data_IF_265589713909
#
_entry.id   IF_265589713909
#
_cell.length_a   1.000
_cell.length_b   1.000
_cell.length_c   1.000
_cell.angle_alpha   90.00
_cell.angle_beta   90.00
_cell.angle_gamma   90.00
#
_symmetry.space_group_name_H-M   'P 1'
#
loop_
_entity.id
_entity.type
_entity.pdbx_description
1 polymer ?
#
# COMPACT_ATOMS: atom_id res chain seq x y z
N UNK A 1 22.79 -10.67 -11.12
CA UNK A 1 22.90 -11.69 -10.91
C UNK A 1 22.10 -13.02 -11.24
N UNK A 2 22.24 -14.44 -10.97
CA UNK A 2 21.70 -15.43 -11.63
C UNK A 2 20.73 -15.23 -9.87
N UNK A 3 19.37 -15.30 -9.71
CA UNK A 3 18.52 -15.79 -8.75
C UNK A 3 19.08 -16.40 -7.44
N UNK A 4 19.47 -18.08 -8.22
CA UNK A 4 19.63 -18.87 -7.30
C UNK A 4 21.26 -18.74 -6.41
N UNK A 5 21.96 -17.49 -6.48
CA UNK A 5 22.69 -17.11 -5.60
C UNK A 5 22.34 -16.41 -4.66
N UNK A 6 21.31 -15.98 -4.19
CA UNK A 6 20.76 -14.99 -3.52
C UNK A 6 19.73 -15.39 -3.00
N UNK A 7 18.78 -16.71 -3.52
CA UNK A 7 17.37 -16.71 -3.24
C UNK A 7 17.26 -18.31 -3.09
N UNK A 8 17.04 -19.13 -1.88
CA UNK A 8 17.02 -19.99 -1.25
C UNK A 8 15.45 -20.76 -1.29
N UNK A 9 14.17 -19.69 -0.98
CA UNK A 9 12.93 -19.66 -0.67
C UNK A 9 12.52 -20.63 -1.80
N UNK A 10 11.11 -21.13 -1.15
CA UNK A 10 10.31 -21.90 -1.43
C UNK A 10 9.16 -21.35 -1.88
N UNK A 11 9.10 -20.46 -3.11
CA UNK A 11 7.27 -19.51 -2.97
C UNK A 11 6.65 -20.18 -3.26
N UNK A 12 6.63 -21.64 -3.92
CA UNK A 12 5.30 -22.48 -3.73
C UNK A 12 4.95 -22.65 -2.25
N UNK A 13 5.77 -23.33 -1.41
CA UNK A 13 5.34 -23.64 -0.08
C UNK A 13 4.91 -22.55 0.85
N UNK A 14 5.78 -21.48 0.65
CA UNK A 14 5.13 -19.66 1.13
C UNK A 14 4.21 -19.65 1.10
N UNK A 15 3.61 -19.20 -0.58
CA UNK A 15 2.37 -18.72 -0.71
C UNK A 15 1.20 -19.61 -0.40
N UNK A 16 1.27 -20.98 -0.44
CA UNK A 16 0.57 -21.81 0.02
C UNK A 16 0.32 -21.71 1.39
N UNK A 17 1.00 -21.61 2.50
CA UNK A 17 0.96 -21.57 3.73
C UNK A 17 0.32 -20.40 4.39
N UNK A 18 0.11 -19.42 3.22
CA UNK A 18 -0.87 -18.13 3.41
C UNK A 18 -2.50 -18.41 3.00
N UNK A 19 -2.85 -19.59 2.44
CA UNK A 19 -3.92 -20.11 1.96
C UNK A 19 -4.06 -19.72 0.19
N UNK A 20 -3.02 -19.03 -0.56
CA UNK A 20 -2.98 -19.04 -1.82
C UNK A 20 -2.67 -19.83 -2.78
N UNK A 21 -2.92 -20.12 -4.13
CA UNK A 21 -2.75 -20.34 -4.68
C UNK A 21 -1.74 -20.14 -5.34
N UNK A 22 -0.69 -21.23 -5.87
CA UNK A 22 0.48 -20.89 -6.52
C UNK A 22 0.92 -21.99 -8.42
N UNK A 23 0.78 -20.92 -8.88
CA UNK A 23 0.88 -21.06 -10.10
C UNK A 23 2.68 -20.31 -10.85
N UNK A 24 3.41 -21.53 -11.26
CA UNK A 24 5.06 -21.57 -11.95
C UNK A 24 4.76 -21.66 -13.39
N UNK A 25 5.13 -20.46 -14.35
CA UNK A 25 5.18 -20.47 -15.56
C UNK A 25 6.28 -20.23 -16.76
N UNK A 26 6.76 -20.66 -17.66
CA UNK A 26 7.75 -19.65 -18.28
C UNK A 26 7.38 -18.66 -18.88
N UNK A 27 7.35 -17.26 -18.17
CA UNK A 27 7.40 -16.43 -18.85
C UNK A 27 7.59 -15.55 -19.83
N UNK A 28 8.16 -16.26 -20.74
CA UNK A 28 8.68 -16.03 -22.16
C UNK A 28 7.69 -17.15 -23.36
N UNK A 29 7.20 -17.89 -22.33
CA UNK A 29 6.01 -18.88 -23.13
C UNK A 29 4.53 -17.92 -23.44
N UNK A 30 4.49 -17.89 -23.87
CA UNK A 30 2.97 -17.60 -24.85
C UNK A 30 1.42 -18.00 -24.34
N UNK A 31 1.84 -19.18 -24.54
CA UNK A 31 0.77 -20.36 -24.44
C UNK A 31 0.46 -20.59 -22.46
N UNK A 32 1.57 -20.65 -22.07
CA UNK A 32 1.74 -20.87 -20.50
C UNK A 32 1.12 -19.69 -19.66
N UNK A 33 1.62 -18.44 -19.94
CA UNK A 33 0.83 -17.29 -20.09
C UNK A 33 -0.35 -17.03 -20.14
N UNK A 34 -0.94 -17.53 -21.47
CA UNK A 34 -2.58 -17.26 -21.72
C UNK A 34 -3.17 -18.48 -20.56
N UNK A 35 -2.43 -19.70 -20.68
CA UNK A 35 -3.40 -20.80 -19.92
C UNK A 35 -3.52 -20.47 -18.45
N UNK A 36 -2.25 -19.89 -18.05
CA UNK A 36 -2.37 -19.68 -16.63
C UNK A 36 -3.53 -18.08 -16.00
N UNK A 37 -3.67 -17.26 -17.10
CA UNK A 37 -4.44 -16.13 -16.74
C UNK A 37 -5.82 -16.77 -17.24
N UNK A 38 -6.20 -17.30 -17.96
CA UNK A 38 -7.02 -18.32 -18.43
C UNK A 38 -7.86 -18.96 -17.05
N UNK A 39 -7.21 -19.38 -16.27
CA UNK A 39 -7.25 -20.56 -15.02
C UNK A 39 -7.70 -19.77 -14.03
N UNK A 40 -6.85 -18.61 -13.32
CA UNK A 40 -7.09 -17.59 -12.22
C UNK A 40 -8.67 -16.79 -12.32
N UNK A 41 -8.80 -16.95 -14.06
CA UNK A 41 -10.53 -16.39 -13.98
C UNK A 41 -11.56 -17.01 -12.79
N UNK A 42 -10.94 -18.13 -12.72
CA UNK A 42 -11.77 -19.01 -11.85
C UNK A 42 -11.60 -19.76 -10.52
N UNK A 43 -10.50 -18.97 -10.11
CA UNK A 43 -9.53 -19.04 -8.71
C UNK A 43 -10.60 -18.76 -7.69
N UNK A 44 -10.75 -19.37 -6.56
CA UNK A 44 -11.56 -19.43 -5.50
C UNK A 44 -10.74 -18.21 -4.54
N UNK A 45 -9.66 -18.44 -4.20
CA UNK A 45 -8.29 -18.16 -4.02
C UNK A 45 -7.70 -17.21 -4.37
N UNK A 46 -7.13 -15.98 -3.50
CA UNK A 46 -5.97 -15.34 -4.15
C UNK A 46 -4.77 -16.67 -4.86
N UNK A 47 -4.56 -15.65 -5.93
CA UNK A 47 -3.78 -16.73 -6.64
C UNK A 47 -1.85 -16.07 -6.73
N UNK A 48 -1.07 -16.95 -6.74
CA UNK A 48 -0.04 -15.63 -7.69
C UNK A 48 0.70 -16.33 -8.81
N UNK A 49 0.63 -15.90 -9.70
CA UNK A 49 1.38 -16.37 -11.06
C UNK A 49 2.95 -15.95 -11.08
N UNK A 50 4.03 -16.90 -10.77
CA UNK A 50 5.15 -16.82 -10.58
C UNK A 50 5.92 -17.27 -12.21
N UNK A 51 6.50 -15.92 -12.46
CA UNK A 51 6.73 -16.12 -14.13
C UNK A 51 8.16 -16.17 -14.22
N UNK A 52 8.79 -17.40 -14.41
CA UNK A 52 10.14 -17.29 -14.66
C UNK A 52 10.92 -16.74 -16.26
N UNK A 53 11.68 -15.42 -15.75
CA UNK A 53 12.19 -14.49 -16.84
C UNK A 53 13.34 -14.74 -16.89
N UNK A 54 13.82 -14.20 -17.82
CA UNK A 54 15.27 -14.02 -18.15
C UNK A 54 15.41 -12.32 -18.27
N UNK A 55 16.53 -11.88 -17.86
CA UNK A 55 17.04 -10.08 -18.15
C UNK A 55 17.04 -10.11 -19.68
N UNK A 56 17.06 -8.92 -20.45
CA UNK A 56 17.51 -8.88 -21.66
C UNK A 56 17.04 -9.75 -22.44
N UNK A 57 16.04 -10.85 -21.92
CA UNK A 57 15.13 -11.60 -23.29
C UNK A 57 15.07 -11.14 -24.35
N UNK A 58 15.63 -12.24 -25.91
CA UNK A 58 16.47 -11.61 -26.56
C UNK A 58 17.26 -10.95 -27.71
N UNK A 59 18.46 -10.47 -26.62
CA UNK A 59 19.70 -10.12 -27.10
C UNK A 59 20.43 -11.18 -26.82
N UNK A 60 20.89 -11.40 -27.76
CA UNK A 60 22.33 -12.57 -27.60
C UNK A 60 23.88 -12.44 -27.08
N UNK A 61 23.86 -10.99 -26.82
CA UNK A 61 25.02 -10.65 -25.91
C UNK A 61 25.01 -10.31 -24.91
N UNK A 62 23.47 -9.69 -24.26
CA UNK A 62 23.09 -9.17 -22.80
C UNK A 62 22.54 -9.66 -22.18
N UNK A 63 22.15 -10.72 -23.04
CA UNK A 63 20.53 -12.03 -22.31
C UNK A 63 21.37 -12.41 -21.00
N UNK A 64 20.57 -12.21 -19.79
CA UNK A 64 20.75 -12.74 -18.25
C UNK A 64 22.07 -12.11 -17.78
N UNK A 65 22.65 -11.15 -18.23
CA UNK A 65 23.40 -10.60 -17.68
C UNK A 65 23.57 -9.12 -16.71
N UNK A 66 24.10 -8.69 -15.74
CA UNK A 66 23.93 -7.58 -15.57
C UNK A 66 24.15 -6.16 -16.01
N UNK A 67 24.74 -6.27 -17.18
CA UNK A 67 24.97 -5.17 -18.23
C UNK A 67 23.57 -4.82 -18.93
N UNK A 68 22.65 -5.72 -18.70
CA UNK A 68 21.17 -5.04 -18.96
C UNK A 68 20.34 -5.13 -17.80
N UNK A 69 20.69 -4.41 -16.75
CA UNK A 69 19.72 -4.24 -15.99
C UNK A 69 20.19 -2.55 -15.53
N UNK A 70 18.99 -1.60 -15.59
CA UNK A 70 19.20 -0.09 -15.75
C UNK A 70 20.50 0.66 -16.79
N UNK A 71 20.60 -0.43 -17.78
CA UNK A 71 21.59 0.59 -18.95
C UNK A 71 20.86 -0.07 -20.10
N UNK A 72 20.93 1.36 -21.06
CA UNK A 72 20.24 0.69 -22.41
C UNK A 72 21.05 -0.29 -22.90
N UNK A 73 20.40 -1.01 -24.04
CA UNK A 73 21.73 -2.31 -24.93
C UNK A 73 22.34 -1.52 -25.96
N UNK A 74 22.08 -0.26 -25.98
CA UNK A 74 23.29 0.14 -27.17
C UNK A 74 22.73 0.00 -28.98
N UNK A 75 22.49 0.82 -29.98
CA UNK A 75 22.04 0.32 -31.17
C UNK A 75 22.35 -0.58 -31.82
N UNK A 76 24.02 -1.36 -31.36
CA UNK A 76 24.06 -2.58 -32.53
C UNK A 76 23.32 -3.79 -31.65
N UNK A 77 23.53 -4.01 -30.62
CA UNK A 77 22.27 -4.87 -29.90
C UNK A 77 20.74 -5.12 -29.91
N UNK A 78 20.43 -3.77 -29.97
CA UNK A 78 18.98 -3.58 -30.22
C UNK A 78 18.63 -3.93 -31.93
N UNK A 79 19.55 -3.91 -33.11
CA UNK A 79 19.39 -4.36 -34.12
C UNK A 79 19.34 -6.07 -33.62
N UNK A 80 20.15 -6.30 -33.23
CA UNK A 80 20.09 -7.98 -32.92
C UNK A 80 18.93 -8.55 -32.47
N UNK A 81 18.32 -7.69 -31.16
CA UNK A 81 17.38 -7.96 -30.31
C UNK A 81 16.10 -8.09 -31.48
N UNK A 82 16.26 -6.74 -32.33
CA UNK A 82 14.90 -6.78 -33.24
C UNK A 82 14.61 -7.91 -34.38
N UNK A 83 16.32 -8.50 -34.21
CA UNK A 83 16.45 -9.58 -35.69
C UNK A 83 16.12 -10.79 -34.85
N UNK A 84 16.10 -10.75 -33.98
CA UNK A 84 16.14 -12.38 -32.94
C UNK A 84 14.44 -12.66 -32.50
N UNK A 85 13.96 -11.37 -32.83
CA UNK A 85 12.57 -11.11 -32.49
C UNK A 85 11.29 -11.43 -33.50
N UNK A 86 12.00 -11.43 -34.52
CA UNK A 86 11.00 -10.89 -36.33
C UNK A 86 11.10 -9.63 -36.19
N UNK A 87 11.21 -8.70 -35.54
CA UNK A 87 10.73 -7.22 -35.45
C UNK A 87 10.98 -6.57 -36.28
N UNK A 88 10.50 -6.47 -37.50
CA UNK A 88 11.46 -5.33 -38.79
C UNK A 88 10.59 -4.08 -38.75
N UNK A 89 9.89 -3.49 -37.69
CA UNK A 89 9.24 -2.17 -38.05
C UNK A 89 10.16 -1.39 -37.55
N UNK A 90 10.28 -0.24 -37.95
CA UNK A 90 11.06 1.05 -37.41
C UNK A 90 10.73 1.52 -35.93
N UNK A 91 12.15 2.06 -35.57
CA UNK A 91 11.38 3.12 -34.12
C UNK A 91 10.46 3.58 -34.04
N UNK A 92 9.17 2.70 -32.93
CA UNK A 92 8.37 3.87 -32.39
C UNK A 92 6.66 3.42 -33.39
N UNK A 93 7.03 2.42 -34.33
CA UNK A 93 6.08 2.07 -35.13
C UNK A 93 5.37 0.98 -34.78
N UNK A 94 4.50 0.91 -34.75
CA UNK A 94 3.16 -0.61 -33.81
C UNK A 94 2.30 -0.55 -35.37
N UNK A 95 2.52 -2.26 -35.64
CA UNK A 95 1.71 -2.20 -36.97
C UNK A 95 0.36 -2.02 -37.08
N UNK A 96 -0.34 -1.47 -38.30
CA UNK A 96 -1.90 -1.12 -37.74
C UNK A 96 -2.55 -2.22 -37.53
N UNK A 97 -2.39 -3.41 -37.72
CA UNK A 97 -2.67 -4.36 -37.28
C UNK A 97 -3.11 -5.00 -35.58
N UNK A 98 -1.60 -4.71 -35.09
CA UNK A 98 -1.80 -5.12 -33.58
C UNK A 98 -1.98 -3.69 -33.16
N UNK A 99 -1.65 -2.50 -33.51
CA UNK A 99 -2.91 -1.56 -32.30
C UNK A 99 -4.40 -1.17 -32.68
N UNK A 100 -5.07 -1.63 -34.09
CA UNK A 100 -6.41 -1.66 -33.96
C UNK A 100 -6.99 -3.12 -32.60
N UNK A 101 -5.50 -4.20 -32.76
CA UNK A 101 -6.23 -5.19 -31.41
C UNK A 101 -5.97 -4.50 -30.27
N UNK A 102 -5.27 -3.54 -29.88
CA UNK A 102 -5.12 -2.67 -28.43
C UNK A 102 -5.88 -1.89 -28.37
N UNK A 103 -6.76 -0.85 -29.40
CA UNK A 103 -7.53 -0.24 -29.45
C UNK A 103 -9.31 -0.60 -29.09
N UNK A 104 -9.39 -1.96 -30.04
CA UNK A 104 -10.57 -2.63 -29.70
C UNK A 104 -10.66 -2.65 -28.23
N UNK A 105 -9.72 -3.32 -27.44
CA UNK A 105 -9.89 -3.54 -25.61
C UNK A 105 -10.12 -2.39 -25.71
N UNK A 106 -9.40 -1.41 -25.50
CA UNK A 106 -9.70 -0.02 -25.16
C UNK A 106 -11.24 0.52 -25.24
N UNK A 107 -11.69 0.43 -26.22
CA UNK A 107 -12.98 0.49 -26.36
C UNK A 107 -14.27 0.02 -25.73
N UNK A 108 -13.74 -1.34 -25.26
CA UNK A 108 -14.52 -2.05 -24.52
C UNK A 108 -14.05 -1.67 -22.64
N UNK A 109 -13.14 -0.87 -22.41
CA UNK A 109 -13.04 -0.06 -20.73
C UNK A 109 -13.65 1.28 -21.26
N UNK A 110 -14.15 2.11 -22.68
CA UNK A 110 -14.99 3.12 -22.43
C UNK A 110 -16.71 2.53 -21.95
N UNK A 111 -17.12 0.95 -22.41
CA UNK A 111 -18.51 1.30 -22.26
C UNK A 111 -18.22 0.96 -20.82
N UNK A 112 -17.37 -0.16 -20.50
CA UNK A 112 -17.67 -0.04 -18.62
C UNK A 112 -17.50 1.11 -17.87
N UNK A 113 -16.34 1.84 -18.39
CA UNK A 113 -16.46 3.44 -17.85
C UNK A 113 -17.97 4.09 -17.64
N UNK A 114 -18.38 4.23 -19.16
CA UNK A 114 -19.69 4.30 -19.10
C UNK A 114 -20.78 4.60 -18.49
N UNK A 115 -20.96 2.28 -18.47
CA UNK A 115 -21.98 2.43 -17.43
C UNK A 115 -22.01 2.50 -15.69
N UNK A 116 -20.42 2.98 -15.18
CA UNK A 116 -20.00 2.90 -13.93
C UNK A 116 -20.35 4.23 -13.88
N UNK A 117 -20.05 4.92 -14.72
CA UNK A 117 -20.65 6.64 -14.38
C UNK A 117 -21.70 6.56 -14.31
N UNK A 118 -22.87 6.30 -15.14
CA UNK A 118 -24.00 6.27 -15.11
C UNK A 118 -24.61 5.95 -13.59
N UNK A 119 -24.33 4.75 -13.55
CA UNK A 119 -24.55 4.20 -11.83
C UNK A 119 -23.96 5.25 -10.50
N UNK A 120 -22.54 5.93 -11.06
CA UNK A 120 -22.15 6.69 -10.01
C UNK A 120 -22.67 7.79 -9.65
N UNK A 121 -23.47 8.66 -10.90
CA UNK A 121 -24.23 9.56 -10.45
C UNK A 121 -25.60 9.41 -10.17
N UNK A 122 -26.24 8.37 -10.06
CA UNK A 122 -27.46 8.32 -9.33
C UNK A 122 -27.04 8.08 -8.26
N UNK A 123 -26.01 7.52 -7.65
CA UNK A 123 -25.68 7.13 -6.49
C UNK A 123 -24.78 8.67 -5.39
N UNK A 124 -24.29 9.61 -6.39
CA UNK A 124 -23.67 10.33 -5.50
C UNK A 124 -24.01 11.17 -4.30
N UNK A 125 -25.28 11.69 -4.41
CA UNK A 125 -25.64 12.23 -3.24
C UNK A 125 -25.38 11.14 -1.95
N UNK A 126 -25.51 9.81 -2.06
CA UNK A 126 -25.69 8.91 -1.23
C UNK A 126 -24.47 8.39 -0.65
N UNK A 127 -23.08 8.94 -1.76
CA UNK A 127 -21.63 8.25 -1.56
C UNK A 127 -21.48 9.52 -0.63
N UNK A 128 -21.49 10.68 -1.01
CA UNK A 128 -21.07 11.92 -0.84
C UNK A 128 -21.98 12.11 0.71
N UNK A 129 -22.87 11.67 0.88
CA UNK A 129 -23.23 11.42 2.36
C UNK A 129 -22.69 10.37 3.18
N UNK A 130 -21.98 9.66 2.87
CA UNK A 130 -21.11 8.47 3.23
C UNK A 130 -20.01 9.18 3.91
N UNK A 131 -19.62 9.54 2.85
CA UNK A 131 -18.40 10.34 2.67
C UNK A 131 -17.62 11.29 3.38
N UNK A 132 -18.95 12.01 3.98
CA UNK A 132 -19.36 13.56 4.25
C UNK A 132 -18.38 13.51 5.77
N UNK A 133 -17.14 13.71 5.92
CA UNK A 133 -16.84 14.45 7.04
C UNK A 133 -17.09 15.42 7.81
N UNK A 134 -17.44 15.54 8.90
CA UNK A 134 -17.79 16.74 9.65
C UNK A 134 -16.70 16.71 11.00
N UNK A 135 -15.25 16.64 10.70
CA UNK A 135 -14.66 17.02 11.63
C UNK A 135 -14.32 18.21 12.64
N UNK A 136 -14.34 19.17 11.65
CA UNK A 136 -14.43 20.62 12.14
C UNK A 136 -15.26 20.86 13.18
N UNK A 137 -16.64 20.26 13.01
CA UNK A 137 -17.49 20.65 14.47
C UNK A 137 -17.64 19.76 15.66
N UNK A 138 -16.77 18.36 15.29
CA UNK A 138 -16.72 17.52 15.95
C UNK A 138 -15.23 17.90 16.89
N UNK A 139 -13.83 18.44 16.03
CA UNK A 139 -13.56 18.85 16.83
C UNK A 139 -13.21 20.18 17.78
N UNK A 140 -13.73 21.14 17.18
CA UNK A 140 -14.17 22.35 17.60
C UNK A 140 -14.61 21.81 19.15
N UNK A 141 -15.92 20.65 18.94
CA UNK A 141 -16.68 20.41 20.48
C UNK A 141 -15.72 20.10 21.10
N UNK A 142 -14.82 19.14 20.85
CA UNK A 142 -14.22 18.11 21.76
C UNK A 142 -12.42 19.17 22.19
N UNK A 143 -12.56 20.01 21.65
CA UNK A 143 -11.78 20.99 22.07
C UNK A 143 -11.82 21.79 23.20
N UNK A 144 -13.47 22.35 22.98
CA UNK A 144 -14.34 23.13 24.28
C UNK A 144 -14.32 22.29 25.61
N UNK A 145 -14.82 20.82 25.56
CA UNK A 145 -14.71 19.82 26.39
C UNK A 145 -13.09 19.56 27.09
N UNK A 146 -12.36 19.63 26.62
CA UNK A 146 -10.73 19.27 26.64
C UNK A 146 -9.98 20.52 27.52
N UNK A 147 -10.86 22.03 27.34
CA UNK A 147 -10.42 23.09 28.12
C UNK A 147 -11.21 23.09 29.18
N UNK A 148 -12.21 22.41 29.44
CA UNK A 148 -12.97 23.10 30.63
C UNK A 148 -12.36 21.79 31.49
N UNK A 149 -12.49 20.28 31.13
CA UNK A 149 -12.55 19.24 31.74
C UNK A 149 -11.18 18.63 32.09
N UNK A 150 -9.76 19.26 31.00
CA UNK A 150 -9.02 18.15 31.57
C UNK A 150 -7.34 19.00 31.72
N UNK A 151 -7.24 18.48 32.96
CA UNK A 151 -5.93 19.25 33.04
C UNK A 151 -4.62 17.71 33.48
N UNK A 152 -3.71 18.37 33.01
CA UNK A 152 -2.49 17.38 32.99
C UNK A 152 -2.58 16.16 32.46
N UNK A 153 -3.06 15.63 31.40
CA UNK A 153 -3.12 14.26 30.37
C UNK A 153 -1.42 14.56 29.73
N UNK A 154 -1.18 13.12 29.84
CA UNK A 154 -0.59 12.56 28.50
C UNK A 154 -0.98 12.97 27.23
N UNK A 155 -0.30 12.88 26.30
CA UNK A 155 -0.61 13.64 25.08
C UNK A 155 -1.54 12.53 24.29
N UNK A 156 -0.88 10.88 24.87
CA UNK A 156 -1.86 10.37 24.25
C UNK A 156 -3.00 10.04 24.66
N UNK A 157 -3.44 9.83 25.65
CA UNK A 157 -4.75 10.12 26.03
C UNK A 157 -5.40 11.09 25.67
N UNK A 158 -4.85 12.04 25.47
CA UNK A 158 -5.78 13.11 24.49
C UNK A 158 -5.84 13.37 23.16
N UNK A 159 -4.99 12.16 22.52
CA UNK A 159 -5.29 11.44 21.12
C UNK A 159 -6.34 10.77 21.11
N UNK A 160 -6.52 9.37 22.17
CA UNK A 160 -7.56 8.66 22.40
C UNK A 160 -8.82 9.93 22.41
N UNK A 161 -8.73 10.66 23.11
CA UNK A 161 -10.37 11.32 23.72
C UNK A 161 -10.83 11.79 21.90
N UNK A 162 -10.03 12.20 21.48
CA UNK A 162 -9.99 12.97 20.26
C UNK A 162 -11.04 11.85 18.99
N UNK A 163 -9.95 10.60 18.84
CA UNK A 163 -10.39 9.63 18.71
C UNK A 163 -11.62 9.40 18.65
N UNK A 164 -12.40 9.08 20.10
CA UNK A 164 -13.23 8.69 20.49
C UNK A 164 -14.29 9.54 19.83
N UNK A 165 -14.24 10.99 20.24
CA UNK A 165 -14.76 11.65 19.21
C UNK A 165 -15.41 11.58 18.02
N UNK A 166 -13.99 11.00 17.18
CA UNK A 166 -13.99 11.29 15.85
C UNK A 166 -15.16 10.02 15.13
N UNK A 167 -14.68 9.19 15.52
CA UNK A 167 -14.34 7.22 15.70
C UNK A 167 -16.48 7.42 15.64
N UNK A 168 -16.84 7.78 16.67
CA UNK A 168 -18.66 7.73 16.77
C UNK A 168 -19.46 8.34 15.89
N UNK A 169 -18.54 9.63 15.33
CA UNK A 169 -19.26 10.37 14.17
C UNK A 169 -18.69 9.75 12.64
N UNK A 170 -18.42 9.32 12.49
CA UNK A 170 -17.12 8.64 11.24
C UNK A 170 -17.15 7.79 10.52
N UNK A 171 -17.47 7.20 10.06
CA UNK A 171 -17.03 5.85 8.71
C UNK A 171 -15.90 5.48 7.79
N UNK A 172 -15.52 7.12 7.53
CA UNK A 172 -13.83 6.69 6.98
C UNK A 172 -12.57 6.90 7.76
N UNK A 173 -12.27 6.89 8.79
CA UNK A 173 -11.57 6.47 9.78
C UNK A 173 -11.02 5.19 10.17
N UNK A 174 -10.38 4.42 9.33
CA UNK A 174 -10.06 3.38 9.70
C UNK A 174 -8.10 3.15 10.69
N UNK A 175 -8.59 2.51 11.84
CA UNK A 175 -7.59 2.78 12.65
C UNK A 175 -6.99 1.27 12.47
N UNK A 176 -6.12 1.27 13.72
CA UNK A 176 -4.83 0.35 13.81
C UNK A 176 -3.99 0.22 14.57
N UNK A 177 -3.08 -0.84 15.22
CA UNK A 177 -1.87 -0.76 15.57
C UNK A 177 -0.92 -1.72 15.33
N UNK A 178 0.31 -1.89 14.88
CA UNK A 178 1.27 -2.58 15.35
C UNK A 178 1.43 -3.32 16.66
N UNK A 179 0.13 -4.28 17.21
CA UNK A 179 0.37 -4.50 18.54
C UNK A 179 0.39 -4.05 19.91
N UNK A 180 0.54 -2.54 19.73
CA UNK A 180 1.02 -1.51 20.57
C UNK A 180 -0.58 -1.01 20.66
N UNK A 181 -1.87 -1.37 20.77
CA UNK A 181 -3.15 -0.66 20.73
C UNK A 181 -3.26 0.30 21.93
N UNK A 182 -2.92 -0.85 23.31
CA UNK A 182 -2.99 0.04 24.54
C UNK A 182 -2.19 0.49 24.75
N UNK A 183 -1.12 0.94 24.94
CA UNK A 183 -0.07 1.46 24.93
C UNK A 183 0.02 3.03 24.15
N UNK A 184 -0.48 2.67 22.88
CA UNK A 184 -0.44 4.01 22.07
C UNK A 184 -1.84 4.73 21.96
N UNK A 185 -2.78 4.06 23.00
CA UNK A 185 -4.28 4.83 23.29
C UNK A 185 -4.96 4.68 21.93
N UNK A 186 -5.07 4.24 20.81
CA UNK A 186 -5.40 4.19 19.10
C UNK A 186 -6.82 3.72 19.02
N UNK A 187 -6.90 2.83 20.17
CA UNK A 187 -8.32 1.49 20.12
C UNK A 187 -9.37 2.20 21.18
N UNK A 188 -10.39 2.69 20.22
CA UNK A 188 -11.44 3.43 21.49
C UNK A 188 -12.76 2.27 21.54
N UNK A 189 -13.62 2.91 22.47
CA UNK A 189 -14.88 1.93 22.53
C UNK A 189 -15.74 2.08 21.55
N UNK A 190 -15.76 2.84 20.04
CA UNK A 190 -16.77 2.42 19.13
C UNK A 190 -15.65 2.16 17.98
N UNK A 191 -14.62 1.28 18.16
CA UNK A 191 -13.99 0.85 17.19
C UNK A 191 -14.54 -0.97 17.20
N UNK A 192 -15.24 -1.25 15.93
CA UNK A 192 -15.45 -2.42 15.16
C UNK A 192 -14.38 -3.42 14.99
N UNK A 193 -13.35 -4.22 15.73
CA UNK A 193 -12.39 -4.94 15.22
C UNK A 193 -12.76 -5.67 14.18
N UNK A 194 -11.89 -5.91 13.09
CA UNK A 194 -11.63 -6.46 11.37
C UNK A 194 -11.59 -8.13 11.94
N UNK A 195 -12.51 -8.97 11.37
CA UNK A 195 -12.58 -10.11 11.23
C UNK A 195 -12.31 -10.61 9.86
N UNK A 196 -11.74 -12.12 9.60
CA UNK A 196 -11.88 -12.94 8.70
C UNK A 196 -13.64 -12.58 8.27
N UNK A 197 -14.19 -12.51 7.22
CA UNK A 197 -15.20 -12.62 6.61
C UNK A 197 -16.05 -11.64 7.42
N UNK A 198 -15.75 -10.47 8.17
CA UNK A 198 -16.39 -9.56 8.49
C UNK A 198 -15.56 -8.10 8.25
N UNK A 199 -15.88 -7.41 7.26
CA UNK A 199 -15.71 -6.35 6.65
C UNK A 199 -16.18 -5.17 7.39
N UNK A 200 -17.18 -4.91 7.94
CA UNK A 200 -18.36 -3.53 8.58
C UNK A 200 -17.32 -3.44 9.48
N UNK A 201 -15.94 -2.91 9.95
CA UNK A 201 -15.46 -2.78 10.98
C UNK A 201 -14.31 -1.59 10.53
N UNK A 202 -13.97 -1.05 11.39
CA UNK A 202 -12.71 0.24 11.10
C UNK A 202 -11.20 0.18 12.24
N UNK A 203 -11.46 -1.22 12.54
CA UNK A 203 -10.08 -1.11 13.45
C UNK A 203 -9.36 -2.35 12.83
N UNK A 204 -8.28 -2.37 12.62
CA UNK A 204 -7.31 -3.34 12.27
C UNK A 204 -5.96 -3.67 13.20
N UNK A 205 -6.05 -5.24 13.81
CA UNK A 205 -4.58 -5.18 14.44
C UNK A 205 -3.80 -5.97 13.17
N UNK A 206 -2.58 -5.41 13.59
CA UNK A 206 -1.71 -5.92 12.51
C UNK A 206 -0.36 -6.86 12.54
N UNK A 207 -0.40 -6.44 14.02
CA UNK A 207 0.55 -7.58 15.00
C UNK A 207 1.72 -6.46 14.76
N UNK A 208 2.63 -7.32 15.26
CA UNK A 208 4.25 -6.94 14.95
C UNK A 208 5.17 -6.61 13.52
N UNK A 209 4.32 -5.42 13.14
CA UNK A 209 4.18 -5.72 11.31
C UNK A 209 4.43 -4.06 11.14
N UNK A 210 5.42 -3.16 11.62
CA UNK A 210 5.13 -1.79 11.63
C UNK A 210 4.93 -1.35 9.95
N UNK A 211 5.98 -2.17 8.84
CA UNK A 211 6.24 -1.82 7.39
C UNK A 211 5.16 -2.06 6.39
N UNK A 212 4.33 -3.54 6.82
CA UNK A 212 3.15 -3.37 6.60
C UNK A 212 1.78 -2.81 6.70
N UNK A 213 1.43 -2.97 7.95
CA UNK A 213 0.87 -1.78 8.85
C UNK A 213 0.78 -0.30 7.80
N UNK A 214 1.52 0.16 7.38
CA UNK A 214 2.06 1.29 7.00
C UNK A 214 1.67 1.03 5.39
N UNK A 215 1.87 0.13 4.45
CA UNK A 215 1.90 -0.70 3.34
C UNK A 215 0.51 -0.60 3.38
N UNK A 216 -0.28 -1.31 4.34
CA UNK A 216 -1.79 -1.55 4.03
C UNK A 216 -2.36 -0.27 4.23
N UNK A 217 -1.90 1.06 5.16
CA UNK A 217 -2.98 2.23 4.92
C UNK A 217 -2.88 3.10 3.90
N UNK A 218 -1.63 2.70 3.14
CA UNK A 218 -0.76 3.51 1.70
C UNK A 218 -2.13 2.81 0.80
N UNK A 219 -1.96 1.69 0.74
CA UNK A 219 -3.77 0.98 0.09
C UNK A 219 -4.66 1.57 0.53
N UNK A 220 -5.38 1.34 1.77
CA UNK A 220 -6.44 2.02 1.91
C UNK A 220 -6.93 3.15 1.89
N UNK A 221 -5.82 4.38 1.62
CA UNK A 221 -5.78 5.83 1.01
C UNK A 221 -5.68 5.95 -0.39
N UNK A 222 -5.16 4.93 -1.03
CA UNK A 222 -5.55 4.65 -2.55
C UNK A 222 -6.85 4.52 -3.08
N UNK A 223 -7.42 3.06 -2.43
CA UNK A 223 -8.74 3.16 -2.72
C UNK A 223 -9.60 3.39 -2.88
N UNK A 224 -9.58 4.79 -2.08
CA UNK A 224 -10.93 4.77 -1.49
C UNK A 224 -10.54 6.51 -0.66
N UNK A 225 -11.79 7.03 -0.24
CA UNK A 225 -11.46 8.26 0.77
C UNK A 225 -11.49 7.61 2.21
N UNK A 226 -10.85 6.34 2.09
CA UNK A 226 -10.60 6.32 3.81
C UNK A 226 -9.65 7.23 4.19
N UNK A 227 -9.39 7.38 5.48
CA UNK A 227 -8.31 8.23 6.25
C UNK A 227 -7.63 7.17 6.99
N UNK A 228 -6.91 6.50 7.00
CA UNK A 228 -6.34 5.14 7.90
C UNK A 228 -5.52 5.59 8.49
N UNK A 229 -5.61 5.41 9.82
CA UNK A 229 -4.12 5.98 11.29
C UNK A 229 -3.89 4.81 11.44
N UNK A 230 -2.29 4.26 11.99
CA UNK A 230 -1.71 3.54 12.49
C UNK A 230 -0.73 4.02 13.78
N UNK A 231 -0.85 3.42 15.02
CA UNK A 231 -0.21 3.20 16.01
C UNK A 231 1.20 2.26 15.86
N UNK A 232 2.23 2.95 16.43
CA UNK A 232 3.55 2.53 17.27
C UNK A 232 4.19 3.22 17.87
N UNK A 233 5.42 3.05 18.52
CA UNK A 233 6.21 3.66 19.14
C UNK A 233 7.36 4.53 18.19
N UNK A 234 7.79 5.69 18.84
CA UNK A 234 8.58 6.69 17.74
C UNK A 234 9.75 5.90 17.00
N UNK A 235 10.26 4.62 18.14
CA UNK A 235 11.32 4.20 17.43
C UNK A 235 11.46 3.42 16.33
N UNK A 236 9.86 2.88 16.42
CA UNK A 236 10.05 1.77 15.41
C UNK A 236 9.34 2.66 13.82
N UNK A 237 9.35 3.96 14.23
CA UNK A 237 9.32 4.36 12.65
C UNK A 237 10.82 3.99 11.69
N UNK A 238 11.31 3.87 12.08
CA UNK A 238 12.61 3.31 11.66
C UNK A 238 12.17 1.46 10.87
N UNK A 239 11.28 0.91 11.39
CA UNK A 239 10.77 -0.41 10.49
C UNK A 239 9.89 0.35 9.42
N UNK A 240 9.48 1.12 9.18
CA UNK A 240 8.26 1.95 8.25
C UNK A 240 8.65 2.99 7.74
N UNK A 241 9.68 3.71 8.07
CA UNK A 241 10.38 4.51 6.94
C UNK A 241 10.08 4.69 5.77
N UNK A 242 10.19 3.79 4.65
CA UNK A 242 9.79 3.65 3.34
C UNK A 242 8.79 3.71 2.93
N UNK A 243 7.83 3.26 3.71
CA UNK A 243 6.36 2.98 3.55
C UNK A 243 5.42 4.12 3.87
N UNK A 244 5.93 5.41 4.73
CA UNK A 244 5.88 6.72 5.32
C UNK A 244 6.65 7.32 4.06
N UNK A 245 7.54 7.32 3.77
CA UNK A 245 8.40 8.55 2.34
C UNK A 245 7.37 7.68 1.31
N UNK A 246 7.07 6.85 0.62
CA UNK A 246 6.13 6.30 -0.31
C UNK A 246 4.63 7.54 -0.13
N UNK A 247 4.42 7.13 0.91
CA UNK A 247 2.74 8.11 1.58
C UNK A 247 3.44 9.14 1.17
N UNK A 248 3.82 10.23 1.64
CA UNK A 248 4.36 11.34 1.50
C UNK A 248 4.83 11.61 -0.06
N UNK A 249 5.48 11.33 -0.69
CA UNK A 249 5.75 11.04 -2.15
C UNK A 249 4.24 11.04 -3.12
N UNK A 250 3.56 9.89 -2.71
CA UNK A 250 2.28 9.71 -3.33
C UNK A 250 0.76 11.34 -3.11
N UNK A 251 1.41 11.89 -2.33
CA UNK A 251 0.80 12.79 -1.31
C UNK A 251 -0.75 12.08 -0.62
N UNK A 252 -0.61 10.97 -0.07
CA UNK A 252 -1.42 10.31 0.30
C UNK A 252 -1.93 10.98 2.13
N UNK A 253 -3.09 10.45 2.40
CA UNK A 253 -3.85 11.15 3.41
C UNK A 253 -3.43 9.56 4.67
N UNK A 254 -2.34 9.95 5.36
CA UNK A 254 -2.47 8.65 6.04
C UNK A 254 -1.76 9.16 7.20
N UNK A 255 -2.42 9.03 8.84
CA UNK A 255 -2.20 9.46 9.61
C UNK A 255 -1.09 8.22 10.87
N UNK A 256 -0.10 8.72 10.74
CA UNK A 256 1.05 7.86 12.10
C UNK A 256 0.72 8.21 13.09
N UNK A 257 0.68 7.56 14.51
CA UNK A 257 0.41 7.92 15.96
C UNK A 257 1.57 7.46 16.27
N UNK A 258 2.44 8.25 16.62
CA UNK A 258 4.05 7.63 17.51
C UNK A 258 3.88 8.33 18.52
N UNK A 259 4.22 7.29 19.74
CA UNK A 259 4.26 7.40 21.48
C UNK A 259 5.78 6.99 21.79
N UNK A 260 5.22 7.16 23.21
CA UNK A 260 6.95 6.68 23.60
C UNK A 260 8.29 7.63 22.80
N UNK A 261 7.75 9.33 22.71
CA UNK A 261 8.69 10.02 21.79
C UNK A 261 9.69 10.38 22.51
N UNK A 262 10.77 10.30 23.30
CA UNK A 262 11.65 10.42 24.06
C UNK A 262 12.64 9.38 24.66
N UNK A 263 13.78 9.96 24.45
CA UNK A 263 14.89 9.44 25.89
C UNK A 263 14.15 9.29 26.99
N UNK A 264 13.89 10.13 28.03
CA UNK A 264 13.16 9.89 29.10
C UNK A 264 12.00 9.39 29.17
N UNK A 265 11.98 7.95 28.35
CA UNK A 265 11.19 6.85 28.31
C UNK A 265 11.25 6.37 29.64
N UNK A 266 12.06 5.84 30.25
CA UNK A 266 12.71 4.83 31.13
C UNK A 266 12.94 3.58 31.42
N UNK A 267 12.73 2.91 31.42
CA UNK A 267 12.06 1.44 31.67
C UNK A 267 12.53 0.45 30.32
N UNK A 268 12.30 0.73 29.42
CA UNK A 268 12.36 -0.29 27.69
C UNK A 268 13.68 -0.08 27.62
N UNK A 269 14.74 1.11 28.02
CA UNK A 269 15.92 1.18 27.59
C UNK A 269 16.11 1.73 26.29
N UNK A 270 17.26 1.91 25.65
CA UNK A 270 18.20 2.12 24.44
C UNK A 270 17.56 1.90 22.97
N UNK A 271 16.92 0.59 22.77
CA UNK A 271 15.88 -0.19 21.75
C UNK A 271 14.68 0.43 21.99
N UNK A 272 14.67 0.97 22.36
CA UNK A 272 12.83 2.17 22.79
C UNK A 272 13.03 3.58 22.91
N UNK A 273 14.63 4.04 22.68
CA UNK A 273 14.16 5.81 23.40
C UNK A 273 15.00 5.51 22.14
N UNK A 274 13.88 6.58 21.57
CA UNK A 274 14.16 7.42 20.21
C UNK A 274 15.27 9.03 20.07
N UNK A 275 15.92 9.43 19.16
CA UNK A 275 17.16 10.56 19.46
C UNK A 275 17.24 10.89 17.81
N UNK A 276 17.06 9.99 16.72
CA UNK A 276 17.60 10.62 15.62
C UNK A 276 16.02 10.68 14.98
N UNK A 277 14.62 10.16 15.27
CA UNK A 277 13.67 9.74 14.66
C UNK A 277 12.77 10.86 14.19
N UNK A 278 12.92 11.62 15.10
CA UNK A 278 12.23 13.10 14.49
C UNK A 278 13.27 13.86 13.44
N UNK A 279 14.29 14.05 13.68
CA UNK A 279 15.17 14.26 12.40
C UNK A 279 15.10 13.94 11.55
N UNK A 280 14.89 12.77 11.33
CA UNK A 280 14.70 11.45 10.22
C UNK A 280 13.53 11.88 9.57
N UNK A 281 12.21 12.12 10.35
CA UNK A 281 10.50 12.30 9.43
C UNK A 281 10.91 13.47 9.27
N UNK A 282 11.16 14.66 9.79
CA UNK A 282 11.03 15.68 9.02
C UNK A 282 12.09 16.24 7.89
N UNK A 283 12.77 14.80 7.68
CA UNK A 283 13.89 15.57 6.35
C UNK A 283 12.49 15.07 5.28
N UNK A 284 11.77 14.34 5.56
CA UNK A 284 10.89 13.69 4.02
C UNK A 284 10.31 14.97 3.58
N UNK A 285 10.22 14.79 2.62
CA UNK A 285 9.49 15.80 2.05
C UNK A 285 8.48 15.62 1.92
N UNK A 286 6.92 16.21 1.99
CA UNK A 286 5.50 16.35 2.28
C UNK A 286 5.33 15.74 3.48
N UNK A 287 5.83 15.14 4.13
CA UNK A 287 5.22 14.57 5.85
C UNK A 287 5.48 15.97 6.28
N UNK A 288 4.16 16.01 7.05
CA UNK A 288 4.04 16.91 8.20
C UNK A 288 4.22 16.15 9.51
N UNK A 289 5.21 17.10 9.99
CA UNK A 289 5.37 16.41 11.66
C UNK A 289 4.91 17.17 12.61
N UNK A 290 3.88 16.78 13.81
CA UNK A 290 2.99 17.42 14.89
C UNK A 290 3.72 16.59 16.25
N UNK A 291 4.46 17.98 16.92
CA UNK A 291 5.10 16.91 18.35
C UNK A 291 4.39 17.86 19.19
N UNK A 292 2.94 17.70 20.20
CA UNK A 292 2.73 18.77 21.03
C UNK A 292 2.81 18.62 22.09
#
# INVERSE_FOLDING_TARGET
>A
GPTNLAVSDNFKKRFESYGWEYVLINGHNKKEIFNALKKVQKAKKPTIISCKTKIGYGSPNKSGKSSSHGSPLGLDEIKLVRRNLNWNYKPFVIPKKILKEWRKIGKKGELLESKWNKIFKKKKNRINKILKNNFTKVLKKQKQISIKEINNLATRKSSELTLNALIKQNNTLIGGSADLAGSNNTKTKHHKITKPGDFNSNYIHYGVREHAMCGIMNGLSLHSNFIPYGGTFLIFSDYCKPSIRLAAMMKQRVIYVFTHDSIGLGEDGPTHQPIEQLTSLRSIPNLNVFRP
#
